data_IF_964626268273
#
_entry.id   IF_964626268273
#
_cell.length_a   1.000
_cell.length_b   1.000
_cell.length_c   1.000
_cell.angle_alpha   90.00
_cell.angle_beta   90.00
_cell.angle_gamma   90.00
#
_symmetry.space_group_name_H-M   'P 1'
#
loop_
_entity.id
_entity.type
_entity.pdbx_description
1 polymer ?
#
# COMPACT_ATOMS: atom_id res chain seq x y z
N UNK A 1 11.69 31.07 -2.30
CA UNK A 1 12.43 30.18 -2.76
C UNK A 1 11.72 28.89 -2.51
N UNK A 2 11.19 28.50 -3.47
CA UNK A 2 10.20 27.50 -3.72
C UNK A 2 10.93 26.29 -3.01
N UNK A 3 10.56 25.56 -1.91
CA UNK A 3 11.40 24.33 -1.64
C UNK A 3 10.61 22.68 -1.94
N UNK A 4 11.76 22.48 -3.00
CA UNK A 4 11.37 21.26 -3.70
C UNK A 4 10.97 20.23 -2.28
N UNK A 5 9.68 19.82 -2.64
CA UNK A 5 9.62 18.61 -1.88
C UNK A 5 10.63 17.46 -1.56
N UNK A 6 10.94 17.37 -2.98
CA UNK A 6 11.91 15.47 -3.13
C UNK A 6 12.98 16.17 -2.93
N UNK A 7 13.78 17.37 -3.17
CA UNK A 7 14.96 17.97 -2.72
C UNK A 7 14.83 18.24 -0.46
N UNK A 8 13.58 18.37 -0.26
CA UNK A 8 13.39 18.38 1.31
C UNK A 8 13.29 17.01 1.71
N UNK A 9 13.01 15.76 0.84
CA UNK A 9 12.74 14.63 1.62
C UNK A 9 14.43 13.88 1.24
N UNK A 10 14.97 14.03 0.23
CA UNK A 10 16.18 13.76 -0.02
C UNK A 10 17.36 14.42 1.19
N UNK A 11 17.35 15.56 1.17
CA UNK A 11 17.96 16.38 2.12
C UNK A 11 17.53 15.62 4.04
N UNK A 12 16.23 15.39 4.37
CA UNK A 12 15.89 14.55 5.33
C UNK A 12 16.52 13.50 5.66
N UNK A 13 16.61 12.64 4.51
CA UNK A 13 17.26 11.25 4.65
C UNK A 13 19.00 11.33 4.13
N UNK A 14 19.60 12.41 4.49
CA UNK A 14 21.33 12.55 4.61
C UNK A 14 21.91 11.99 3.13
N UNK A 15 21.20 12.31 2.09
CA UNK A 15 22.00 11.81 0.87
C UNK A 15 22.07 13.50 0.48
N UNK A 16 23.12 13.45 -0.09
CA UNK A 16 23.75 14.94 -0.89
C UNK A 16 22.60 15.53 -2.28
N UNK A 17 22.56 16.86 -2.39
CA UNK A 17 22.08 16.96 -3.03
C UNK A 17 22.98 17.12 -4.69
N UNK A 18 23.92 16.73 -4.58
CA UNK A 18 24.19 16.06 -6.40
C UNK A 18 23.88 14.49 -6.40
N UNK A 19 23.49 13.29 -5.94
CA UNK A 19 22.64 12.57 -5.52
C UNK A 19 21.56 12.52 -5.62
N UNK A 20 20.67 14.30 -5.77
CA UNK A 20 19.31 14.45 -6.17
C UNK A 20 18.90 14.73 -7.13
N UNK A 21 19.90 15.71 -8.08
CA UNK A 21 19.51 15.79 -9.33
C UNK A 21 20.05 14.95 -10.49
N UNK A 22 20.13 13.71 -9.84
CA UNK A 22 20.40 12.78 -10.58
C UNK A 22 19.02 11.06 -10.87
N UNK A 23 18.37 11.20 -10.02
CA UNK A 23 16.77 10.06 -9.92
C UNK A 23 16.16 10.93 -8.93
N UNK A 24 14.96 11.63 -9.63
CA UNK A 24 13.76 12.37 -9.81
C UNK A 24 12.95 11.58 -9.89
N UNK A 25 11.87 11.23 -9.40
CA UNK A 25 10.21 10.65 -10.11
C UNK A 25 9.81 11.75 -11.24
N UNK A 26 9.25 11.28 -12.32
CA UNK A 26 8.83 11.75 -12.95
C UNK A 26 7.34 11.78 -12.70
N UNK A 27 6.27 12.47 -12.98
CA UNK A 27 4.89 12.69 -12.87
C UNK A 27 4.38 11.70 -12.70
N UNK A 28 4.46 11.19 -14.26
CA UNK A 28 3.98 9.79 -14.54
C UNK A 28 3.97 8.61 -13.79
N UNK A 29 5.33 8.14 -13.18
CA UNK A 29 5.58 7.23 -12.10
C UNK A 29 4.95 7.33 -10.89
N UNK A 30 4.73 9.02 -10.35
CA UNK A 30 4.15 9.21 -9.39
C UNK A 30 2.58 9.13 -9.59
N UNK A 31 2.12 9.17 -10.57
CA UNK A 31 0.42 8.81 -10.71
C UNK A 31 0.69 7.70 -10.86
N UNK A 32 1.42 6.62 -11.50
CA UNK A 32 1.24 5.16 -11.20
C UNK A 32 1.31 4.71 -9.88
N UNK A 33 2.17 5.26 -9.21
CA UNK A 33 2.75 4.70 -7.93
C UNK A 33 1.06 5.06 -6.97
N UNK A 34 0.61 6.07 -6.96
CA UNK A 34 -0.82 6.57 -6.27
C UNK A 34 -1.62 5.73 -7.01
N UNK A 35 -2.17 5.62 -8.37
CA UNK A 35 -3.00 4.57 -8.47
C UNK A 35 -3.05 3.06 -8.21
N UNK A 36 -1.74 2.62 -7.87
CA UNK A 36 -1.12 1.71 -7.18
C UNK A 36 -1.57 0.92 -5.75
N UNK A 37 -1.30 2.68 -5.43
CA UNK A 37 -1.89 2.44 -3.76
C UNK A 37 -3.42 2.68 -3.31
N UNK A 38 -3.87 3.60 -4.06
CA UNK A 38 -5.95 3.43 -4.41
C UNK A 38 -5.92 1.70 -4.65
N UNK A 39 -5.35 1.38 -5.57
CA UNK A 39 -6.00 0.18 -6.32
C UNK A 39 -5.87 -0.98 -4.78
N UNK A 40 -4.59 -1.48 -4.02
CA UNK A 40 -4.13 -1.85 -3.43
C UNK A 40 -4.86 -1.25 -1.78
N UNK A 41 -5.32 -0.06 -1.59
CA UNK A 41 -6.08 0.12 -0.58
C UNK A 41 -7.67 -0.62 -0.14
N UNK A 42 -8.27 -0.40 -1.81
CA UNK A 42 -9.43 -0.54 -2.73
C UNK A 42 -9.51 -2.60 -2.26
N UNK A 43 -8.55 -2.95 -2.87
CA UNK A 43 -9.11 -4.41 -2.51
C UNK A 43 -8.99 -5.00 -1.02
N UNK A 44 -7.83 -4.43 -0.09
CA UNK A 44 -7.87 -4.26 1.12
C UNK A 44 -9.03 -4.09 2.05
N UNK A 45 -9.80 -3.27 1.41
CA UNK A 45 -10.68 -2.49 2.04
C UNK A 45 -11.80 -3.64 1.93
N UNK A 46 -12.09 -4.02 0.45
CA UNK A 46 -13.18 -4.71 0.05
C UNK A 46 -13.64 -6.10 0.89
N UNK A 47 -11.50 -6.63 0.92
CA UNK A 47 -11.99 -8.02 1.36
C UNK A 47 -12.00 -7.78 3.01
N UNK A 48 -11.52 -6.81 3.90
CA UNK A 48 -11.86 -6.54 5.29
C UNK A 48 -13.58 -6.02 5.58
N UNK A 49 -14.08 -5.73 4.52
CA UNK A 49 -15.12 -5.27 4.52
C UNK A 49 -16.48 -6.88 4.12
N UNK A 50 -15.46 -8.01 3.65
CA UNK A 50 -16.41 -8.54 3.13
C UNK A 50 -16.22 -9.78 4.77
N UNK A 51 -15.28 -9.46 5.59
CA UNK A 51 -15.30 -10.22 6.84
C UNK A 51 -16.54 -9.78 7.60
N UNK A 52 -17.58 -9.00 6.85
CA UNK A 52 -19.19 -9.09 7.96
C UNK A 52 -19.22 -7.31 9.05
N UNK A 53 -17.57 -6.83 8.80
CA UNK A 53 -17.54 -5.61 9.66
C UNK A 53 -18.35 -4.12 8.58
N UNK A 54 -18.41 -3.01 9.47
CA UNK A 54 -18.88 -1.76 9.00
C UNK A 54 -17.65 -1.08 7.92
N UNK A 55 -18.22 -0.56 7.00
CA UNK A 55 -17.06 0.51 6.03
C UNK A 55 -16.46 0.74 6.79
N UNK A 56 -16.31 1.74 7.63
CA UNK A 56 -15.14 2.34 8.63
C UNK A 56 -14.26 1.81 9.51
N UNK A 57 -14.70 0.44 9.59
CA UNK A 57 -14.08 -0.41 10.33
C UNK A 57 -13.10 -1.07 9.44
N UNK A 58 -13.86 -1.57 8.29
CA UNK A 58 -12.95 -1.89 7.39
C UNK A 58 -12.00 -1.01 6.68
N UNK A 59 -12.15 0.27 6.39
CA UNK A 59 -11.17 1.01 6.34
C UNK A 59 -10.06 1.76 7.05
N UNK A 60 -10.85 1.08 8.57
CA UNK A 60 -9.67 1.72 9.29
C UNK A 60 -8.78 0.37 9.49
N UNK A 61 -9.02 -0.66 9.38
CA UNK A 61 -8.19 -1.98 9.46
C UNK A 61 -6.86 -1.77 8.33
N UNK A 62 -7.83 -1.50 7.09
CA UNK A 62 -6.88 -1.19 6.07
C UNK A 62 -5.87 0.03 5.55
N UNK A 63 -5.82 1.00 6.44
CA UNK A 63 -5.21 1.88 6.72
C UNK A 63 -3.87 1.25 7.19
N UNK A 64 -3.85 0.56 8.43
CA UNK A 64 -3.23 0.06 9.04
C UNK A 64 -2.39 -1.12 8.19
N UNK A 65 -2.93 -2.25 7.76
CA UNK A 65 -2.59 -2.89 6.92
C UNK A 65 -2.33 -2.53 5.55
N UNK A 66 -2.57 -1.44 4.77
CA UNK A 66 -1.62 -0.82 3.95
C UNK A 66 -0.24 0.01 4.32
N UNK A 67 -0.33 0.67 5.91
CA UNK A 67 0.66 1.03 6.32
C UNK A 67 1.95 0.09 6.51
N UNK A 68 1.39 -1.09 7.00
CA UNK A 68 2.16 -2.02 7.42
C UNK A 68 2.90 -2.51 5.96
N UNK A 69 2.58 -2.74 5.40
CA UNK A 69 2.82 -3.53 3.97
C UNK A 69 3.93 -2.66 3.45
N UNK A 70 3.94 -1.13 3.49
CA UNK A 70 4.47 -0.18 2.74
C UNK A 70 5.82 0.29 3.79
N UNK A 71 5.63 0.44 4.60
CA UNK A 71 7.09 0.36 5.73
C UNK A 71 7.99 -0.84 5.95
N UNK A 72 7.42 -2.21 5.41
CA UNK A 72 8.14 -3.09 5.63
C UNK A 72 9.33 -3.15 4.36
N UNK A 73 8.73 -2.39 3.16
CA UNK A 73 9.67 -2.20 2.31
C UNK A 73 10.90 -1.26 2.90
N UNK A 74 12.17 -1.88 2.39
CA UNK A 74 13.37 -0.93 2.92
C UNK A 74 13.34 0.18 2.46
N UNK A 75 13.80 1.11 2.88
CA UNK A 75 13.81 2.33 2.00
C UNK A 75 15.41 2.51 1.73
N UNK A 76 15.69 2.24 0.69
CA UNK A 76 16.86 1.81 -0.57
C UNK A 76 16.79 3.18 -1.65
N UNK A 77 15.52 3.49 -2.49
CA UNK A 77 15.60 4.35 -3.25
C UNK A 77 14.13 5.85 -3.06
N UNK A 78 14.39 7.02 -3.68
CA UNK A 78 13.80 7.35 -4.10
C UNK A 78 12.04 7.15 -3.96
N UNK A 79 12.03 5.34 -4.44
CA UNK A 79 10.66 4.78 -5.10
C UNK A 79 9.86 5.24 -4.02
N UNK A 80 11.01 3.79 -2.94
CA UNK A 80 10.42 3.99 -1.94
C UNK A 80 10.45 5.09 -0.62
N UNK A 81 10.42 6.12 -0.87
CA UNK A 81 10.15 6.87 0.10
C UNK A 81 8.60 7.83 -0.47
N UNK A 82 9.10 7.77 -1.95
CA UNK A 82 7.56 8.09 -2.31
C UNK A 82 6.84 7.69 -2.54
N UNK A 83 6.90 6.12 -2.34
CA UNK A 83 5.67 4.90 -2.10
C UNK A 83 4.92 5.49 -0.64
N UNK A 84 5.82 5.58 0.44
CA UNK A 84 5.46 6.02 2.03
C UNK A 84 4.91 7.18 1.81
N UNK A 85 5.08 7.86 1.14
CA UNK A 85 4.57 9.62 1.37
C UNK A 85 3.01 9.49 0.29
N UNK A 86 3.54 8.71 -1.13
CA UNK A 86 1.42 8.40 -1.24
C UNK A 86 0.67 7.70 -0.45
N UNK A 87 1.11 6.77 -0.14
CA UNK A 87 0.64 5.87 1.19
C UNK A 87 -0.17 6.75 2.03
N UNK A 88 0.83 7.55 3.12
CA UNK A 88 0.16 8.60 3.75
C UNK A 88 -0.26 9.68 3.59
N UNK A 89 -0.62 10.20 2.04
CA UNK A 89 -1.20 11.23 2.03
C UNK A 89 -2.56 10.40 1.71
N UNK A 90 -2.78 9.26 0.89
CA UNK A 90 -3.58 8.49 0.59
C UNK A 90 -4.33 8.46 1.54
N UNK A 91 -4.26 7.64 2.75
CA UNK A 91 -4.54 7.23 3.93
C UNK A 91 -5.31 8.89 4.67
N UNK A 92 -4.50 10.13 5.00
CA UNK A 92 -5.19 11.07 5.36
C UNK A 92 -6.02 11.68 4.12
N UNK A 93 -6.29 11.34 2.92
CA UNK A 93 -7.43 11.44 1.95
C UNK A 93 -8.92 10.80 2.30
N UNK A 94 -8.26 9.64 2.47
CA UNK A 94 -9.45 8.26 2.99
C UNK A 94 -9.99 8.71 4.17
N UNK A 95 -9.24 9.12 5.12
CA UNK A 95 -9.86 9.53 6.49
C UNK A 95 -10.79 10.42 6.26
N UNK A 96 -10.60 11.71 5.92
CA UNK A 96 -11.42 12.93 5.56
C UNK A 96 -12.53 12.54 5.16
N UNK A 97 -12.65 11.30 3.75
CA UNK A 97 -14.14 10.66 2.86
C UNK A 97 -14.64 9.93 4.08
N UNK A 98 -13.97 9.23 5.22
CA UNK A 98 -14.50 8.32 6.14
C UNK A 98 -15.38 9.09 7.22
N UNK A 99 -14.89 9.93 7.33
CA UNK A 99 -15.51 11.51 8.16
C UNK A 99 -16.63 11.95 7.54
N UNK A 100 -16.83 12.11 6.40
CA UNK A 100 -17.79 12.96 5.61
C UNK A 100 -18.91 12.22 4.93
N UNK A 101 -18.68 10.59 4.41
CA UNK A 101 -19.59 9.51 4.20
C UNK A 101 -20.59 9.02 5.09
N UNK A 102 -22.22 9.17 4.93
CA UNK A 102 -23.25 8.50 5.20
C UNK A 102 -22.58 7.07 5.41
N UNK A 103 -22.31 6.58 4.89
CA UNK A 103 -22.42 5.05 4.66
C UNK A 103 -21.23 4.53 5.27
N UNK A 104 -20.39 5.24 6.32
CA UNK A 104 -19.16 4.57 7.30
C UNK A 104 -20.23 3.30 7.95
N UNK A 105 -21.31 3.09 8.69
CA UNK A 105 -21.50 2.64 9.51
C UNK A 105 -22.53 1.26 8.20
N UNK A 106 -21.93 1.17 7.35
CA UNK A 106 -23.11 0.22 6.26
C UNK A 106 -22.01 -1.16 6.41
N UNK A 107 -22.75 -2.15 6.37
CA UNK A 107 -22.43 -3.54 6.35
C UNK A 107 -22.34 -3.95 4.57
N UNK A 108 -21.46 -5.02 4.01
CA UNK A 108 -21.56 -5.15 2.82
C UNK A 108 -22.39 -6.12 2.80
N UNK A 109 -23.63 -5.87 1.79
CA UNK A 109 -24.91 -6.87 1.12
C UNK A 109 -23.90 -7.84 -0.06
N UNK A 110 -22.87 -8.69 0.88
CA UNK A 110 -22.86 -9.45 -0.28
C UNK A 110 -23.60 -10.63 -0.45
N UNK A 111 -24.51 -11.26 -1.43
CA UNK A 111 -24.96 -12.39 -1.50
C UNK A 111 -23.90 -13.58 -1.51
N UNK A 112 -24.43 -15.05 -1.04
CA UNK A 112 -23.24 -16.09 -0.23
C UNK A 112 -22.68 -16.44 -1.88
N UNK A 113 -23.74 -16.76 -3.46
CA UNK A 113 -22.96 -16.90 -4.23
C UNK A 113 -22.08 -16.00 -5.28
N UNK A 114 -22.04 -14.89 -4.93
CA UNK A 114 -21.05 -13.39 -5.19
C UNK A 114 -20.01 -13.42 -4.51
N UNK A 115 -19.61 -13.98 -2.74
CA UNK A 115 -18.47 -14.02 -2.11
C UNK A 115 -17.22 -14.36 -2.67
N UNK A 116 -17.30 -15.54 -3.48
CA UNK A 116 -16.33 -16.32 -3.90
C UNK A 116 -15.44 -15.17 -4.77
N UNK A 117 -16.66 -14.83 -5.40
CA UNK A 117 -16.16 -13.96 -6.72
C UNK A 117 -15.90 -12.50 -6.42
N UNK A 118 -16.15 -11.93 -5.51
CA UNK A 118 -15.49 -10.55 -4.50
C UNK A 118 -14.78 -10.43 -3.69
N UNK A 119 -14.16 -12.14 -3.09
CA UNK A 119 -13.34 -12.44 -2.63
C UNK A 119 -11.72 -11.88 -3.71
N UNK A 120 -11.91 -13.35 -4.72
CA UNK A 120 -11.01 -12.88 -5.67
C UNK A 120 -10.79 -11.78 -6.66
N UNK A 121 -11.92 -10.76 -6.86
CA UNK A 121 -11.29 -9.32 -7.28
C UNK A 121 -10.98 -8.45 -6.35
N UNK A 122 -10.80 -8.92 -5.20
CA UNK A 122 -10.46 -7.91 -3.64
C UNK A 122 -8.52 -8.85 -3.92
N UNK A 123 -8.56 -9.57 -4.07
CA UNK A 123 -7.39 -10.43 -4.04
C UNK A 123 -6.71 -10.42 -5.28
N UNK A 124 -7.23 -9.97 -6.61
CA UNK A 124 -6.67 -9.47 -7.93
C UNK A 124 -5.96 -8.21 -7.54
N UNK A 125 -6.80 -7.13 -7.14
CA UNK A 125 -6.76 -5.69 -6.66
C UNK A 125 -5.44 -5.57 -5.80
N UNK A 126 -5.27 -6.65 -4.85
CA UNK A 126 -4.46 -6.38 -3.70
C UNK A 126 -3.04 -6.59 -4.30
N UNK A 127 -2.77 -8.16 -5.27
CA UNK A 127 -1.51 -8.76 -6.19
C UNK A 127 -0.99 -7.68 -7.20
N UNK A 128 -2.14 -7.11 -8.03
CA UNK A 128 -2.04 -5.83 -8.92
C UNK A 128 -1.04 -4.72 -8.31
N UNK A 129 -2.10 -3.95 -7.46
CA UNK A 129 -1.21 -3.29 -6.71
C UNK A 129 0.58 -3.32 -5.99
N UNK A 130 0.75 -4.03 -5.25
CA UNK A 130 1.86 -5.08 -5.14
C UNK A 130 2.70 -4.85 -6.11
N UNK A 131 2.33 -5.57 -7.38
CA UNK A 131 3.43 -5.74 -8.57
C UNK A 131 3.75 -4.43 -8.54
N UNK A 132 2.51 -3.89 -9.09
CA UNK A 132 3.00 -2.38 -9.66
C UNK A 132 4.15 -1.67 -8.67
N UNK A 133 3.89 -1.48 -7.46
CA UNK A 133 4.90 -0.50 -6.83
C UNK A 133 6.13 -1.81 -6.84
N UNK A 134 6.23 -2.99 -6.77
CA UNK A 134 7.48 -3.48 -6.82
C UNK A 134 8.19 -3.53 -7.91
N UNK A 135 7.29 -3.62 -9.23
CA UNK A 135 8.00 -3.09 -10.29
C UNK A 135 8.42 -1.71 -10.17
N UNK A 136 7.72 -0.56 -10.11
CA UNK A 136 8.35 0.70 -9.99
C UNK A 136 9.44 1.07 -9.05
N UNK A 137 8.96 0.25 -7.84
CA UNK A 137 10.79 0.22 -6.66
C UNK A 137 11.72 -0.26 -7.84
N UNK A 138 11.69 -0.96 -8.16
CA UNK A 138 13.19 -1.74 -8.89
C UNK A 138 13.39 -1.47 -9.79
N UNK A 139 12.73 -0.25 -10.52
CA UNK A 139 13.27 0.47 -11.73
C UNK A 139 14.15 1.20 -11.66
N UNK A 140 14.02 1.55 -10.14
CA UNK A 140 14.71 3.21 -9.25
C UNK A 140 15.93 2.46 -7.89
N UNK A 141 16.15 0.91 -8.68
CA UNK A 141 17.20 -0.03 -7.90
C UNK A 141 18.74 0.47 -8.61
N UNK A 142 20.04 1.24 -8.25
CA UNK A 142 21.11 1.60 -8.86
C UNK A 142 21.34 0.24 -9.37
N UNK A 143 21.95 -0.09 -10.71
CA UNK A 143 22.38 -1.34 -11.30
C UNK A 143 23.86 -1.71 -10.76
N UNK A 144 23.85 -0.81 -9.68
CA UNK A 144 25.22 -1.72 -9.01
C UNK A 144 25.80 -2.45 -7.61
N UNK A 145 24.11 -2.39 -7.53
CA UNK A 145 23.65 -3.80 -6.40
C UNK A 145 23.84 -4.97 -7.01
N UNK A 146 25.07 -5.49 -7.41
CA UNK A 146 25.54 -7.12 -7.45
C UNK A 146 24.46 -7.68 -6.40
N UNK A 147 23.83 -8.41 -7.66
CA UNK A 147 22.73 -9.74 -7.04
C UNK A 147 23.70 -10.50 -6.33
N UNK A 148 23.89 -10.11 -4.70
CA UNK A 148 24.67 -11.06 -3.60
C UNK A 148 23.47 -11.84 -2.96
N UNK A 149 23.03 -12.85 -3.49
CA UNK A 149 22.53 -13.89 -2.61
C UNK A 149 21.08 -13.69 -2.19
N UNK A 150 20.31 -12.51 -2.25
CA UNK A 150 18.69 -12.23 -2.06
C UNK A 150 17.92 -11.98 -2.99
N UNK A 151 17.59 -12.73 -3.37
CA UNK A 151 16.28 -12.69 -4.60
C UNK A 151 15.36 -11.45 -2.96
N UNK A 152 15.01 -10.37 -4.04
CA UNK A 152 14.19 -9.47 -3.15
C UNK A 152 12.79 -10.36 -2.83
N UNK A 153 12.54 -11.06 -1.96
CA UNK A 153 11.86 -12.03 -1.59
C UNK A 153 11.80 -11.01 -0.38
N UNK A 154 11.45 -9.80 -0.06
CA UNK A 154 10.58 -9.53 1.64
C UNK A 154 9.40 -8.18 1.10
N UNK A 155 8.71 -8.32 0.20
CA UNK A 155 7.50 -8.18 0.22
C UNK A 155 6.76 -9.17 0.48
N UNK A 156 5.90 -9.18 1.81
CA UNK A 156 5.11 -10.34 1.98
C UNK A 156 3.90 -10.34 1.06
N UNK A 157 3.79 -11.91 0.19
CA UNK A 157 2.82 -12.36 -0.48
C UNK A 157 1.60 -11.80 0.17
N UNK A 158 0.35 -11.81 -0.39
CA UNK A 158 -0.79 -11.39 -0.13
C UNK A 158 -0.96 -12.83 1.18
N UNK A 159 -0.89 -13.65 1.07
CA UNK A 159 -1.05 -15.18 1.74
C UNK A 159 -0.28 -14.62 3.23
N UNK A 160 0.77 -14.19 3.18
CA UNK A 160 1.98 -13.97 3.86
C UNK A 160 0.95 -12.73 5.15
N UNK A 161 0.49 -11.87 4.22
CA UNK A 161 0.25 -10.34 4.85
C UNK A 161 -1.27 -10.96 6.10
N UNK A 162 -2.27 -11.86 5.29
CA UNK A 162 -3.34 -12.33 5.69
C UNK A 162 -3.07 -13.36 6.96
N UNK A 163 -2.02 -14.10 6.68
CA UNK A 163 -1.86 -15.19 7.72
C UNK A 163 -0.83 -14.58 9.25
N UNK A 164 -0.41 -13.14 8.86
CA UNK A 164 0.09 -13.16 10.23
C UNK A 164 -0.45 -12.71 11.17
N UNK A 165 -0.90 -14.08 11.75
CA UNK A 165 -1.53 -14.03 13.14
C UNK A 165 -2.31 -13.33 13.71
N UNK A 166 -3.06 -12.40 13.66
CA UNK A 166 -4.18 -11.72 14.11
C UNK A 166 -5.58 -12.04 13.02
N UNK A 167 -5.49 -12.53 12.05
CA UNK A 167 -6.27 -13.14 11.11
C UNK A 167 -7.24 -14.40 11.79
N UNK A 168 -6.32 -15.36 12.07
CA UNK A 168 -6.49 -16.96 12.77
C UNK A 168 -6.65 -16.41 13.94
N UNK A 169 -6.17 -15.47 15.03
CA UNK A 169 -7.23 -14.96 16.52
C UNK A 169 -8.64 -14.89 16.28
N UNK A 170 -8.69 -13.41 15.27
CA UNK A 170 -10.34 -13.24 14.80
C UNK A 170 -11.34 -14.23 14.88
N UNK A 171 -11.04 -15.52 13.67
CA UNK A 171 -11.61 -16.31 13.81
C UNK A 171 -11.73 -17.42 14.36
N UNK A 172 -10.54 -18.08 15.43
CA UNK A 172 -11.11 -18.67 17.07
C UNK A 172 -12.17 -18.08 17.78
N UNK A 173 -12.73 -16.84 17.62
CA UNK A 173 -13.02 -16.34 18.90
C UNK A 173 -14.36 -16.38 18.47
N UNK A 174 -15.03 -16.87 17.02
CA UNK A 174 -16.27 -16.75 16.27
C UNK A 174 -16.55 -18.10 16.13
N UNK A 175 -15.94 -19.13 16.83
CA UNK A 175 -16.55 -20.49 17.17
C UNK A 175 -16.75 -20.94 18.41
#
# INVERSE_FOLDING_TARGET
MDFDFEKTLAMLSGQSAQDFDAVQINDADKTIINNAVEVLFTGISLQQWLTGVQLGVAWTKSFDILRDIVFAIPIENLATKYVRFATFEHIRKMKIKMTATAHTNEYIKCPPEKRDAWNADAESKIQDGLDIIRRKIMEFVPGGMTRTGTTPSTMPQFQEIFNSRDYEREREREK
#
